data_IF_982743287320
#
_entry.id   IF_982743287320
#
_cell.length_a   1.000
_cell.length_b   1.000
_cell.length_c   1.000
_cell.angle_alpha   90.00
_cell.angle_beta   90.00
_cell.angle_gamma   90.00
#
_symmetry.space_group_name_H-M   'P 1'
#
loop_
_entity.id
_entity.type
_entity.pdbx_description
1 polymer ?
#
# COMPACT_ATOMS: atom_id res chain seq x y z
N UNK A 1 3.74 5.25 26.74
CA UNK A 1 3.75 3.74 26.09
C UNK A 1 4.12 3.62 24.76
N UNK A 2 4.79 2.77 24.13
CA UNK A 2 5.05 3.05 23.05
C UNK A 2 3.82 2.02 22.06
N UNK A 3 4.17 3.00 21.32
CA UNK A 3 2.70 2.56 20.05
C UNK A 3 3.68 1.68 19.28
N UNK A 4 3.79 0.31 19.43
CA UNK A 4 4.54 -0.64 18.85
C UNK A 4 3.52 -0.81 17.31
N UNK A 5 4.16 0.16 15.88
CA UNK A 5 2.71 -0.41 14.71
C UNK A 5 2.81 -1.74 14.62
N UNK A 6 2.42 -2.61 14.39
CA UNK A 6 2.62 -3.91 13.41
C UNK A 6 2.21 -3.56 12.52
N UNK A 7 2.55 -4.28 11.24
CA UNK A 7 1.79 -3.82 10.02
C UNK A 7 0.91 -5.50 10.06
N UNK A 8 0.03 -4.94 8.97
CA UNK A 8 -1.33 -5.35 8.38
C UNK A 8 -0.85 -5.83 7.22
N UNK A 9 -1.17 -7.45 6.78
CA UNK A 9 -0.61 -7.67 5.54
C UNK A 9 -2.23 -8.45 4.53
N UNK A 10 -2.58 -7.68 3.92
CA UNK A 10 -4.06 -8.05 3.46
C UNK A 10 -3.78 -8.52 2.23
N UNK A 11 -4.66 -9.69 1.97
CA UNK A 11 -5.22 -10.22 0.70
C UNK A 11 -6.17 -10.85 -0.04
N UNK A 12 -6.16 -10.95 -1.05
CA UNK A 12 -7.50 -11.64 -1.46
C UNK A 12 -7.45 -12.82 -1.67
N UNK A 13 -8.67 -14.45 -0.88
CA UNK A 13 -8.39 -15.50 -0.48
C UNK A 13 -9.73 -15.88 -1.84
N UNK A 14 -9.06 -16.55 -2.67
CA UNK A 14 -10.33 -17.30 -3.58
C UNK A 14 -10.96 -18.63 -2.87
N UNK A 15 -10.37 -18.92 -1.80
CA UNK A 15 -11.19 -20.74 -1.22
C UNK A 15 -12.10 -19.90 -0.19
N UNK A 16 -11.87 -18.59 0.43
CA UNK A 16 -12.66 -17.49 1.02
C UNK A 16 -13.86 -16.46 0.52
N UNK A 17 -13.23 -16.44 -0.17
CA UNK A 17 -14.43 -15.40 -0.70
C UNK A 17 -13.95 -13.74 -0.07
N UNK A 18 -13.18 -13.78 0.20
CA UNK A 18 -12.55 -12.94 1.04
C UNK A 18 -11.21 -11.92 1.17
N UNK A 19 -11.06 -10.60 1.56
CA UNK A 19 -9.92 -9.99 2.22
C UNK A 19 -9.61 -10.78 3.35
N UNK A 20 -8.03 -11.74 3.33
CA UNK A 20 -7.29 -11.69 4.77
C UNK A 20 -6.39 -11.28 5.28
N UNK A 21 -6.85 -10.34 6.32
CA UNK A 21 -5.90 -9.73 7.17
C UNK A 21 -4.72 -10.27 8.02
N UNK A 22 -3.76 -10.27 7.92
CA UNK A 22 -2.72 -11.05 9.08
C UNK A 22 -1.79 -9.82 9.40
N UNK A 23 -1.25 -10.36 10.71
CA UNK A 23 -0.08 -9.75 11.25
C UNK A 23 0.87 -10.67 11.55
N UNK A 24 1.73 -10.83 10.82
CA UNK A 24 2.79 -11.96 10.74
C UNK A 24 2.96 -12.10 12.19
N UNK A 25 3.95 -11.12 13.05
CA UNK A 25 4.74 -11.20 14.08
C UNK A 25 3.69 -11.66 14.89
N UNK A 26 2.06 -12.24 14.86
CA UNK A 26 1.56 -12.54 16.06
C UNK A 26 0.67 -13.65 15.30
N UNK A 27 1.30 -14.36 15.71
CA UNK A 27 1.24 -15.81 15.24
C UNK A 27 -0.44 -16.69 15.58
N UNK A 28 -1.47 -16.28 14.34
CA UNK A 28 -2.30 -17.03 14.33
C UNK A 28 -3.56 -15.78 14.52
N UNK A 29 -2.84 -14.90 14.51
CA UNK A 29 -3.88 -13.38 14.17
C UNK A 29 -4.27 -13.29 12.56
N UNK A 30 -5.72 -13.31 12.40
CA UNK A 30 -5.68 -13.27 10.70
C UNK A 30 -7.19 -12.59 11.37
N UNK A 31 -7.83 -12.14 10.49
CA UNK A 31 -9.25 -12.19 10.29
C UNK A 31 -9.43 -11.86 8.85
N UNK A 32 -11.08 -12.13 8.36
CA UNK A 32 -11.26 -11.74 6.99
C UNK A 32 -12.37 -10.68 7.00
N UNK A 33 -12.42 -10.67 6.29
CA UNK A 33 -13.60 -9.60 5.34
C UNK A 33 -14.21 -9.12 3.98
N UNK A 34 -15.43 -8.96 3.99
CA UNK A 34 -15.58 -8.87 2.43
C UNK A 34 -15.26 -7.77 1.87
N UNK A 35 -14.67 -7.12 2.37
CA UNK A 35 -14.23 -5.56 2.04
C UNK A 35 -12.80 -5.11 2.69
N UNK A 36 -11.36 -4.59 2.01
CA UNK A 36 -10.46 -4.07 2.63
C UNK A 36 -10.79 -3.64 4.31
N UNK A 37 -12.04 -2.54 4.27
CA UNK A 37 -12.06 -1.76 4.99
C UNK A 37 -12.68 -2.85 6.41
N UNK A 38 -13.47 -3.56 5.84
CA UNK A 38 -13.91 -5.02 6.94
C UNK A 38 -12.70 -5.45 7.36
N UNK A 39 -12.30 -6.49 6.79
CA UNK A 39 -10.74 -6.90 7.13
C UNK A 39 -9.98 -6.10 8.05
N UNK A 40 -9.63 -4.83 7.83
CA UNK A 40 -9.24 -3.99 8.58
C UNK A 40 -9.39 -3.64 9.82
N UNK A 41 -10.88 -3.70 9.76
CA UNK A 41 -11.86 -3.38 11.46
C UNK A 41 -11.94 -4.80 12.33
N UNK A 42 -11.92 -5.95 11.18
CA UNK A 42 -11.81 -7.18 12.05
C UNK A 42 -10.27 -7.61 12.80
N UNK A 43 -9.27 -7.32 11.57
CA UNK A 43 -8.02 -7.43 12.09
C UNK A 43 -7.37 -6.84 13.65
N UNK A 44 -7.98 -5.40 13.59
CA UNK A 44 -8.13 -3.99 14.95
C UNK A 44 -8.66 -4.92 16.10
N UNK A 45 -9.77 -5.81 15.94
CA UNK A 45 -10.89 -6.37 17.43
C UNK A 45 -9.76 -7.59 17.47
N UNK A 46 -9.54 -8.53 16.95
CA UNK A 46 -8.73 -9.93 16.84
C UNK A 46 -7.36 -9.50 17.80
N UNK A 47 -6.56 -8.47 16.53
CA UNK A 47 -5.01 -7.98 17.36
C UNK A 47 -5.05 -7.58 18.97
N UNK A 48 -6.09 -6.91 19.18
CA UNK A 48 -6.58 -6.67 20.25
C UNK A 48 -6.76 -7.14 21.60
N UNK A 49 -7.48 -8.31 21.21
CA UNK A 49 -7.92 -9.84 21.93
C UNK A 49 -6.51 -10.41 21.93
N UNK A 50 -5.78 -10.78 21.25
CA UNK A 50 -4.51 -11.56 20.91
C UNK A 50 -3.35 -10.56 21.99
N UNK A 51 -3.39 -9.47 22.13
CA UNK A 51 -2.38 -8.69 22.86
C UNK A 51 -3.14 -9.17 25.09
N UNK A 52 -4.46 -8.79 24.63
CA UNK A 52 -4.80 -9.20 26.09
C UNK A 52 -4.73 -10.15 26.80
N UNK A 53 -4.79 -11.86 25.38
CA UNK A 53 -4.31 -12.55 25.88
C UNK A 53 -2.78 -12.93 26.19
N UNK A 54 -2.18 -12.94 25.51
CA UNK A 54 -0.58 -12.48 25.59
C UNK A 54 -0.21 -12.44 26.95
N UNK A 55 -0.72 -11.54 27.13
CA UNK A 55 -0.43 -10.60 28.66
C UNK A 55 -0.80 -11.02 29.59
N UNK A 56 -2.04 -12.14 30.07
CA UNK A 56 -2.60 -12.82 30.69
C UNK A 56 -1.93 -13.97 30.64
N UNK A 57 -1.31 -14.71 29.67
CA UNK A 57 -0.44 -15.88 29.86
C UNK A 57 0.82 -15.39 30.27
N UNK A 58 1.31 -14.13 30.02
CA UNK A 58 2.51 -13.60 30.57
C UNK A 58 3.75 -14.04 29.56
N UNK A 59 2.80 -13.74 27.99
CA UNK A 59 3.80 -14.30 26.74
C UNK A 59 4.69 -12.71 26.57
N UNK A 60 6.60 -13.31 26.44
CA UNK A 60 6.48 -11.80 25.77
C UNK A 60 6.18 -11.19 24.38
N UNK A 61 5.53 -10.29 24.30
CA UNK A 61 5.27 -9.57 23.22
C UNK A 61 6.39 -9.25 22.30
N UNK A 62 5.66 -9.87 21.09
CA UNK A 62 7.05 -10.07 19.55
C UNK A 62 7.35 -8.74 19.31
N UNK A 63 8.71 -8.31 18.86
CA UNK A 63 8.54 -7.01 18.45
C UNK A 63 8.42 -6.40 16.67
N UNK A 64 7.93 -5.67 16.81
CA UNK A 64 7.38 -5.63 15.20
C UNK A 64 8.81 -5.19 14.10
N UNK A 65 8.38 -6.17 13.37
CA UNK A 65 9.07 -6.20 12.00
C UNK A 65 9.04 -5.54 11.23
N UNK A 66 9.65 -4.44 10.39
CA UNK A 66 9.23 -3.63 9.28
C UNK A 66 9.52 -4.63 8.01
N UNK A 67 8.00 -4.56 7.14
CA UNK A 67 8.30 -4.98 5.84
C UNK A 67 9.90 -5.28 5.15
N UNK A 68 10.33 -4.20 5.40
CA UNK A 68 11.44 -4.13 4.65
C UNK A 68 12.60 -4.86 5.40
N UNK A 69 12.23 -4.80 6.68
CA UNK A 69 13.20 -5.72 7.19
C UNK A 69 13.05 -7.46 6.87
N UNK A 70 11.79 -7.76 6.87
CA UNK A 70 11.66 -9.00 6.21
C UNK A 70 12.15 -9.31 4.17
N UNK A 71 11.72 -8.15 4.32
CA UNK A 71 11.95 -8.51 1.94
C UNK A 71 13.57 -8.17 1.99
N UNK A 72 14.20 -7.71 3.12
CA UNK A 72 15.89 -7.65 2.97
C UNK A 72 16.58 -9.10 2.72
N UNK A 73 15.89 -10.07 3.16
CA UNK A 73 16.64 -11.32 3.43
C UNK A 73 16.73 -11.87 2.19
N UNK A 74 15.44 -12.11 1.13
CA UNK A 74 15.42 -12.56 -0.03
C UNK A 74 14.94 -11.33 -0.76
N UNK A 75 16.05 -11.19 -1.87
CA UNK A 75 16.47 -10.00 -2.91
C UNK A 75 14.61 -9.68 -4.02
N UNK A 76 14.22 -8.01 -3.19
CA UNK A 76 13.36 -7.76 -4.49
C UNK A 76 11.85 -7.35 -3.68
N UNK A 77 10.96 -6.46 -3.36
CA UNK A 77 10.75 -5.48 -3.94
C UNK A 77 10.26 -4.57 -3.03
N UNK A 78 10.23 -3.16 -3.41
CA UNK A 78 9.62 -1.88 -2.44
C UNK A 78 7.89 -1.63 -3.01
N UNK A 79 7.60 -2.28 -4.31
CA UNK A 79 6.42 -2.65 -4.76
C UNK A 79 4.82 -2.38 -4.38
N UNK A 80 4.68 -3.16 -3.42
CA UNK A 80 3.71 -3.77 -2.67
C UNK A 80 3.09 -2.66 -1.84
N UNK A 81 3.76 -2.00 -0.83
CA UNK A 81 3.39 -0.69 0.36
C UNK A 81 3.07 -0.22 -0.14
N UNK A 82 4.21 0.94 -1.85
CA UNK A 82 3.16 1.80 -2.91
C UNK A 82 1.86 1.40 -3.51
N UNK A 83 1.79 0.75 -3.97
CA UNK A 83 0.37 -0.44 -4.38
C UNK A 83 -0.85 -0.03 -3.25
N UNK A 84 -0.88 -0.56 -2.01
CA UNK A 84 -2.03 -0.34 -1.45
C UNK A 84 -2.53 1.23 -1.21
N UNK A 85 -1.38 2.16 -0.95
CA UNK A 85 -1.97 3.55 -1.62
C UNK A 85 -2.57 4.47 -2.21
N UNK A 86 -1.65 4.19 -3.50
CA UNK A 86 -2.15 3.71 -4.88
C UNK A 86 -3.45 3.93 -5.04
N UNK A 87 -3.67 2.22 -4.82
CA UNK A 87 -4.89 1.46 -4.82
C UNK A 87 -6.45 2.21 -3.87
N UNK A 88 -5.92 3.06 -3.43
CA UNK A 88 -7.15 3.69 -2.57
C UNK A 88 -7.53 5.31 -3.20
N UNK A 89 -6.13 5.52 -3.53
CA UNK A 89 -6.19 6.91 -4.02
C UNK A 89 -6.60 6.95 -5.83
N UNK A 90 -6.29 5.90 -6.75
CA UNK A 90 -7.00 5.98 -8.08
C UNK A 90 -8.17 5.70 -7.83
N UNK A 91 -8.88 5.19 -7.14
CA UNK A 91 -10.53 4.83 -7.04
C UNK A 91 -11.55 6.30 -6.99
N UNK A 92 -11.01 7.13 -6.37
CA UNK A 92 -11.73 8.52 -6.37
C UNK A 92 -11.29 8.92 -7.94
N UNK A 93 -10.80 8.80 -8.85
CA UNK A 93 -10.60 9.29 -10.23
C UNK A 93 -10.81 8.46 -11.25
N UNK A 94 -12.09 8.68 -12.15
CA UNK A 94 -12.16 8.41 -12.90
C UNK A 94 -11.57 8.24 -14.05
N UNK A 95 -10.98 6.71 -14.80
CA UNK A 95 -10.27 6.37 -16.07
C UNK A 95 -8.51 6.29 -15.27
N UNK A 96 -8.20 6.62 -14.22
CA UNK A 96 -7.27 5.99 -13.96
C UNK A 96 -6.87 5.05 -13.71
N UNK A 97 -7.94 3.37 -13.52
CA UNK A 97 -7.64 2.89 -13.47
C UNK A 97 -7.84 1.90 -14.68
N UNK A 98 -8.94 2.24 -15.95
CA UNK A 98 -9.24 2.26 -17.02
C UNK A 98 -7.92 2.24 -17.69
N UNK A 99 -7.22 3.30 -17.51
CA UNK A 99 -6.29 3.57 -18.31
C UNK A 99 -4.85 2.60 -17.81
N UNK A 100 -4.20 2.71 -16.49
CA UNK A 100 -3.67 1.50 -15.71
C UNK A 100 -3.99 0.07 -16.29
N UNK A 101 -5.68 -0.28 -16.69
CA UNK A 101 -5.81 -1.70 -16.93
C UNK A 101 -5.45 -1.92 -18.54
N UNK A 102 -5.30 -0.81 -19.33
CA UNK A 102 -5.09 -0.84 -20.74
C UNK A 102 -3.46 -0.85 -20.94
N UNK A 103 -2.63 -0.50 -20.03
CA UNK A 103 -1.01 -0.04 -19.68
C UNK A 103 -0.64 -1.60 -20.09
N UNK A 104 0.49 -1.83 -20.58
CA UNK A 104 1.32 -2.66 -20.82
C UNK A 104 2.27 -2.94 -19.41
N UNK A 105 1.88 -1.83 -18.99
CA UNK A 105 2.89 -1.59 -17.80
C UNK A 105 2.99 -2.67 -17.02
N UNK A 106 3.75 -3.29 -15.76
CA UNK A 106 3.83 -4.42 -14.96
C UNK A 106 4.28 -4.16 -13.87
N UNK A 107 4.97 -2.80 -13.86
CA UNK A 107 6.36 -2.51 -12.50
C UNK A 107 6.10 -1.15 -12.97
N UNK A 108 5.74 -0.30 -11.22
CA UNK A 108 6.21 1.27 -11.17
C UNK A 108 7.80 1.08 -10.03
N UNK A 109 7.96 2.37 -10.75
CA UNK A 109 8.99 3.09 -10.16
C UNK A 109 8.70 4.37 -9.50
N UNK A 110 8.72 4.33 -8.44
CA UNK A 110 8.45 5.46 -7.11
C UNK A 110 9.81 5.90 -6.68
N UNK A 111 9.76 7.67 -6.80
CA UNK A 111 10.68 8.18 -6.21
C UNK A 111 10.20 9.46 -5.43
N UNK A 112 10.66 9.45 -4.29
CA UNK A 112 10.32 10.26 -3.54
C UNK A 112 11.29 11.79 -2.65
N UNK A 113 11.18 13.02 -3.36
CA UNK A 113 11.86 13.93 -2.80
C UNK A 113 11.38 14.63 -1.88
N UNK A 114 12.34 14.43 -0.65
CA UNK A 114 12.23 15.34 0.97
C UNK A 114 12.04 16.46 0.80
N UNK A 115 12.81 17.14 -0.16
CA UNK A 115 13.37 18.37 -0.06
C UNK A 115 11.93 19.54 -0.28
N UNK A 116 11.14 18.77 -1.19
CA UNK A 116 9.93 19.38 -2.18
C UNK A 116 8.48 18.88 -1.68
N UNK A 117 8.63 17.69 -0.92
CA UNK A 117 7.67 17.11 -0.44
C UNK A 117 6.82 16.17 -1.86
N UNK A 118 7.41 15.64 -2.38
CA UNK A 118 6.80 15.40 -3.88
C UNK A 118 6.66 13.57 -3.71
N UNK A 119 6.37 12.90 -4.61
CA UNK A 119 5.94 11.38 -4.54
C UNK A 119 6.10 11.20 -6.47
N UNK A 120 6.94 11.10 -7.20
CA UNK A 120 6.80 10.98 -8.54
C UNK A 120 6.95 9.38 -8.78
N UNK A 121 5.64 8.58 -9.50
CA UNK A 121 5.21 7.86 -9.56
C UNK A 121 5.30 7.26 -11.11
N UNK A 122 5.96 6.41 -11.75
CA UNK A 122 6.15 6.17 -12.86
C UNK A 122 6.21 4.66 -13.72
N UNK A 123 5.34 4.73 -14.95
CA UNK A 123 5.02 3.23 -15.44
C UNK A 123 6.13 2.81 -16.51
N UNK A 124 6.97 2.92 -16.46
CA UNK A 124 7.71 2.89 -17.22
C UNK A 124 9.27 3.30 -16.77
N UNK A 125 10.32 2.54 -17.07
CA UNK A 125 11.80 2.20 -16.74
C UNK A 125 12.45 3.60 -17.35
N UNK A 126 12.10 3.89 -18.43
CA UNK A 126 12.60 5.32 -18.59
C UNK A 126 11.49 6.29 -18.94
N UNK A 127 10.94 7.35 -17.99
CA UNK A 127 9.34 8.08 -18.35
C UNK A 127 10.05 8.83 -19.08
N UNK A 128 9.05 9.11 -20.05
CA UNK A 128 9.11 10.22 -20.86
C UNK A 128 7.61 10.70 -21.42
N UNK A 129 7.24 12.11 -20.84
CA UNK A 129 5.97 12.33 -20.93
C UNK A 129 6.42 13.77 -22.13
N UNK A 130 4.74 13.60 -23.21
CA UNK A 130 5.21 14.59 -24.01
C UNK A 130 3.98 15.84 -24.04
N UNK A 131 3.02 15.15 -22.94
CA UNK A 131 1.97 16.27 -22.07
C UNK A 131 1.90 15.74 -20.22
N UNK A 132 1.68 16.56 -19.85
CA UNK A 132 1.14 16.49 -18.60
C UNK A 132 -0.51 17.58 -17.93
N UNK A 133 -1.32 17.12 -17.50
CA UNK A 133 -2.56 17.78 -16.60
C UNK A 133 -1.84 17.85 -15.00
N UNK A 134 -2.59 18.89 -15.06
CA UNK A 134 -2.49 19.23 -13.24
C UNK A 134 -3.94 19.26 -12.79
N UNK A 135 -4.05 18.72 -11.84
CA UNK A 135 -5.54 18.59 -11.59
C UNK A 135 -5.51 19.70 -10.13
N UNK A 136 -7.03 20.34 -9.41
CA UNK A 136 -6.99 21.04 -8.49
C UNK A 136 -6.64 20.10 -7.06
N UNK A 137 -6.11 19.08 -6.87
CA UNK A 137 -6.22 18.21 -6.08
C UNK A 137 -4.35 18.34 -5.65
N UNK A 138 -3.83 18.88 -6.36
CA UNK A 138 -1.86 18.94 -6.75
C UNK A 138 -1.67 17.79 -7.06
N UNK A 139 -2.26 16.92 -8.30
CA UNK A 139 -1.67 15.68 -8.66
C UNK A 139 -1.48 16.29 -10.07
N UNK A 140 -0.33 15.59 -10.71
CA UNK A 140 -0.24 15.80 -12.14
C UNK A 140 -0.22 14.68 -12.63
N UNK A 141 -1.12 14.06 -13.85
CA UNK A 141 -0.33 13.18 -14.43
C UNK A 141 -0.08 13.06 -15.90
N UNK A 142 0.85 12.00 -16.15
CA UNK A 142 1.81 12.12 -17.39
C UNK A 142 1.56 11.71 -18.46
N UNK A 143 1.46 12.29 -19.39
CA UNK A 143 1.14 11.81 -20.65
C UNK A 143 1.90 10.98 -21.56
N UNK A 144 2.13 10.15 -22.52
CA UNK A 144 2.64 9.85 -23.64
C UNK A 144 1.63 10.06 -24.87
N UNK A 145 1.39 10.38 -25.94
CA UNK A 145 0.30 10.20 -26.69
C UNK A 145 -0.73 10.18 -25.99
N UNK A 146 -1.90 9.15 -25.75
CA UNK A 146 -2.77 8.75 -25.16
C UNK A 146 -2.36 8.26 -23.87
N UNK A 147 -1.26 7.47 -23.71
CA UNK A 147 -1.06 6.24 -22.21
C UNK A 147 -0.74 7.41 -21.02
N UNK A 148 -1.00 6.85 -19.78
CA UNK A 148 -0.42 7.57 -18.67
C UNK A 148 0.73 6.74 -18.52
N UNK A 149 1.92 7.20 -18.42
CA UNK A 149 3.41 7.09 -17.94
C UNK A 149 3.51 7.77 -16.69
N UNK A 150 2.81 8.27 -16.00
CA UNK A 150 3.49 8.49 -14.84
C UNK A 150 2.61 9.47 -14.27
N UNK A 151 2.84 9.68 -12.85
CA UNK A 151 1.75 11.06 -12.08
C UNK A 151 3.05 11.17 -10.79
N UNK A 152 2.36 12.74 -10.59
CA UNK A 152 3.66 13.60 -9.72
C UNK A 152 2.52 14.03 -8.34
N UNK A 153 2.86 13.73 -7.65
CA UNK A 153 1.74 13.66 -6.43
C UNK A 153 2.53 14.95 -5.18
N UNK A 154 2.08 16.19 -4.98
CA UNK A 154 2.63 17.32 -4.00
C UNK A 154 1.74 17.38 -3.12
N UNK A 155 2.67 17.79 -2.33
CA UNK A 155 2.49 17.59 -0.91
C UNK A 155 2.32 16.21 -0.43
N UNK A 156 3.12 15.42 -0.46
CA UNK A 156 2.41 13.63 -0.53
C UNK A 156 2.86 13.70 0.68
N UNK A 157 3.26 14.22 1.56
CA UNK A 157 3.60 14.15 3.13
C UNK A 157 1.75 13.65 3.96
N UNK A 158 1.16 15.08 2.83
CA UNK A 158 0.23 15.79 3.90
C UNK A 158 -1.34 15.08 2.96
N UNK A 159 -1.14 13.91 2.17
CA UNK A 159 -2.14 13.18 1.81
C UNK A 159 -2.75 11.96 2.29
#
# INVERSE_FOLDING_TARGET
>A
MSHNRYEIVIRWSNEDNAFIAEIPELAGCAADGATYSEAIANIRTVSSEWFKTAKELGRTLPEPARLSDRLSTNGIEWTKLAESSLEFWLDEKENVYADLAKSPARKMWLDYDDAVDVLYVHFEETPASDHSEMGDDGIILDYRDQNLVGLTILDASQR
#
